data_IF_665601368511
#
_entry.id   IF_665601368511
#
_cell.length_a   1.000
_cell.length_b   1.000
_cell.length_c   1.000
_cell.angle_alpha   90.00
_cell.angle_beta   90.00
_cell.angle_gamma   90.00
#
_symmetry.space_group_name_H-M   'P 1'
#
loop_
_entity.id
_entity.type
_entity.pdbx_description
1 polymer ?
#
# COMPACT_ATOMS: atom_id res chain seq x y z
N UNK A 1 -1.97 -12.63 2.68
CA UNK A 1 -2.14 -11.67 3.02
C UNK A 1 -2.10 -11.88 4.87
N UNK A 2 -1.63 -11.24 5.33
CA UNK A 2 -1.73 -10.72 6.66
C UNK A 2 -2.91 -10.31 7.20
N UNK A 3 -4.16 -11.34 7.96
CA UNK A 3 -5.10 -10.68 8.29
C UNK A 3 -5.20 -10.59 9.99
N UNK A 4 -6.15 -9.47 10.59
CA UNK A 4 -5.75 -9.38 11.86
C UNK A 4 -7.56 -9.67 11.90
N UNK A 5 -8.05 -10.88 12.83
CA UNK A 5 -9.63 -11.25 12.74
C UNK A 5 -10.10 -10.67 14.32
N UNK A 6 -10.58 -10.06 14.56
CA UNK A 6 -11.22 -9.73 15.78
C UNK A 6 -12.48 -9.87 15.70
N UNK A 7 -12.79 -10.88 16.83
CA UNK A 7 -14.10 -11.92 17.17
C UNK A 7 -13.78 -12.65 18.06
N UNK A 8 -14.88 -12.31 19.22
CA UNK A 8 -14.91 -12.56 20.54
C UNK A 8 -15.71 -14.18 20.12
N UNK A 9 -16.54 -14.52 19.35
CA UNK A 9 -17.98 -16.30 19.11
C UNK A 9 -16.20 -16.71 19.21
N UNK A 10 -16.13 -17.69 19.35
CA UNK A 10 -15.09 -18.96 19.42
C UNK A 10 -15.18 -20.06 18.34
N UNK A 11 -16.90 -20.66 18.08
CA UNK A 11 -17.40 -20.89 16.89
C UNK A 11 -17.59 -20.02 15.78
N UNK A 12 -17.53 -19.17 15.52
CA UNK A 12 -17.47 -18.25 14.28
C UNK A 12 -16.21 -17.96 13.72
N UNK A 13 -15.19 -17.56 15.00
CA UNK A 13 -13.70 -17.52 14.65
C UNK A 13 -12.90 -18.31 14.40
N UNK A 14 -13.17 -19.58 14.97
CA UNK A 14 -12.38 -20.67 14.24
C UNK A 14 -12.84 -21.21 12.77
N UNK A 15 -13.93 -20.74 12.67
CA UNK A 15 -14.94 -21.22 11.64
C UNK A 15 -13.92 -19.94 10.16
N UNK A 16 -14.26 -19.06 10.58
CA UNK A 16 -13.67 -17.79 9.12
C UNK A 16 -11.32 -18.26 9.52
N UNK A 17 -11.04 -18.38 10.58
CA UNK A 17 -9.41 -18.86 10.76
C UNK A 17 -9.75 -19.86 9.62
N UNK A 18 -10.35 -21.03 10.03
CA UNK A 18 -9.91 -21.88 8.90
C UNK A 18 -10.25 -21.55 7.69
N UNK A 19 -11.09 -21.21 6.97
CA UNK A 19 -10.93 -20.66 5.82
C UNK A 19 -10.25 -19.27 4.77
N UNK A 20 -9.56 -18.80 6.12
CA UNK A 20 -9.10 -17.57 5.48
C UNK A 20 -7.83 -18.34 5.37
N UNK A 21 -7.35 -19.32 6.41
CA UNK A 21 -6.46 -19.99 6.31
C UNK A 21 -5.79 -21.03 4.93
N UNK A 22 -7.08 -21.58 5.13
CA UNK A 22 -7.18 -22.69 3.69
C UNK A 22 -7.13 -21.76 2.19
N UNK A 23 -7.77 -20.39 2.17
CA UNK A 23 -7.41 -19.04 1.36
C UNK A 23 -5.65 -18.91 1.17
N UNK A 24 -4.67 -19.27 2.02
CA UNK A 24 -3.92 -19.03 1.84
C UNK A 24 -3.54 -17.72 3.11
N UNK A 25 -4.23 -17.36 3.61
CA UNK A 25 -3.79 -16.04 4.40
C UNK A 25 -2.97 -16.64 5.63
N UNK A 26 -2.47 -15.79 6.31
CA UNK A 26 -2.28 -15.74 7.43
C UNK A 26 -2.76 -15.20 8.79
N UNK A 27 -3.77 -15.59 9.79
CA UNK A 27 -4.29 -14.67 10.22
C UNK A 27 -3.67 -14.88 11.49
N UNK A 28 -3.46 -13.82 12.57
CA UNK A 28 -3.95 -13.40 14.08
C UNK A 28 -4.88 -13.12 15.00
N UNK A 29 -5.51 -13.96 15.34
CA UNK A 29 -6.26 -13.13 16.08
C UNK A 29 -6.60 -12.63 17.74
N UNK A 30 -7.34 -11.52 17.74
CA UNK A 30 -8.08 -11.08 18.58
C UNK A 30 -9.32 -11.09 19.09
N UNK A 31 -9.46 -11.72 20.46
CA UNK A 31 -10.82 -11.80 21.27
C UNK A 31 -11.80 -10.88 21.87
N UNK A 32 -10.47 -9.64 22.38
CA UNK A 32 -10.89 -8.82 22.87
C UNK A 32 -10.53 -6.94 22.24
N UNK A 33 -11.27 -6.24 22.60
CA UNK A 33 -11.13 -4.96 22.57
C UNK A 33 -9.45 -4.46 22.86
N UNK A 34 -8.51 -5.26 24.04
CA UNK A 34 -7.68 -4.70 23.91
C UNK A 34 -6.76 -5.38 23.17
N UNK A 35 -6.63 -6.68 22.97
CA UNK A 35 -5.99 -7.45 22.15
C UNK A 35 -5.65 -7.10 21.15
N UNK A 36 -6.99 -6.43 20.54
CA UNK A 36 -7.09 -5.91 18.75
C UNK A 36 -5.95 -4.60 18.79
N UNK A 37 -6.09 -3.88 19.91
CA UNK A 37 -5.26 -2.24 20.08
C UNK A 37 -4.18 -3.02 20.06
N UNK A 38 -3.49 -4.01 20.88
CA UNK A 38 -2.12 -4.43 21.13
C UNK A 38 -2.01 -5.03 20.01
N UNK A 39 -2.06 -5.83 18.97
CA UNK A 39 -1.85 -6.30 17.92
C UNK A 39 -1.92 -5.84 16.68
N UNK A 40 -2.79 -4.72 16.75
CA UNK A 40 -2.97 -3.59 15.48
C UNK A 40 -2.14 -2.88 15.78
N UNK A 41 -1.23 -2.50 16.71
CA UNK A 41 -0.25 -1.42 17.32
C UNK A 41 1.41 -2.03 16.53
N UNK A 42 1.46 -3.01 17.15
CA UNK A 42 2.64 -3.98 16.92
C UNK A 42 2.87 -4.15 15.43
N UNK A 43 1.86 -4.70 14.60
CA UNK A 43 2.24 -5.67 13.17
C UNK A 43 1.58 -4.90 12.30
N UNK A 44 2.17 -4.74 11.01
CA UNK A 44 1.42 -4.35 10.01
C UNK A 44 0.25 -5.18 9.36
N UNK A 45 -0.81 -4.98 9.01
CA UNK A 45 -2.05 -6.04 8.51
C UNK A 45 -2.55 -5.27 7.30
N UNK A 46 -2.27 -6.27 6.12
CA UNK A 46 -2.96 -6.45 4.98
C UNK A 46 -4.51 -5.79 5.20
N UNK A 47 -5.23 -6.40 6.06
CA UNK A 47 -6.63 -5.85 6.18
C UNK A 47 -7.03 -6.36 7.58
N UNK A 48 -8.49 -5.51 7.91
CA UNK A 48 -8.48 -6.05 9.82
C UNK A 48 -10.04 -6.32 9.02
N UNK A 49 -10.40 -7.89 9.85
CA UNK A 49 -12.01 -8.29 10.05
C UNK A 49 -12.23 -7.63 10.96
N UNK A 50 -13.58 -7.10 11.66
CA UNK A 50 -13.23 -6.28 13.26
C UNK A 50 -15.03 -6.52 13.47
N UNK A 51 -15.06 -7.14 14.73
CA UNK A 51 -16.07 -7.44 15.23
C UNK A 51 -16.66 -5.97 15.82
N UNK A 52 -17.78 -5.61 16.07
CA UNK A 52 -17.67 -4.06 16.55
C UNK A 52 -18.59 -4.47 18.40
N UNK A 53 -19.28 -5.69 18.33
CA UNK A 53 -19.33 -5.94 19.82
C UNK A 53 -18.25 -7.02 20.52
N UNK A 54 -17.63 -6.19 21.28
CA UNK A 54 -16.40 -6.96 21.76
C UNK A 54 -16.84 -6.98 23.46
N UNK A 55 -16.61 -8.28 24.24
CA UNK A 55 -17.19 -8.13 25.87
C UNK A 55 -16.41 -7.43 26.94
N UNK A 56 -15.19 -6.31 25.85
CA UNK A 56 -14.54 -5.38 26.76
C UNK A 56 -14.68 -3.84 26.04
N UNK A 57 -15.47 -3.88 25.06
CA UNK A 57 -16.10 -2.78 24.40
C UNK A 57 -16.19 -2.80 23.07
N UNK A 58 -16.43 -1.35 22.34
CA UNK A 58 -16.69 -1.49 20.70
C UNK A 58 -15.61 -1.67 19.96
N UNK A 59 -15.53 -2.41 19.45
CA UNK A 59 -14.45 -2.59 18.05
C UNK A 59 -14.62 -0.91 17.13
N UNK A 60 -15.37 -0.80 16.98
CA UNK A 60 -15.09 1.16 16.61
C UNK A 60 -14.29 2.21 17.10
N UNK A 61 -14.18 1.59 18.86
CA UNK A 61 -13.15 2.37 18.88
C UNK A 61 -11.72 1.93 18.82
N UNK A 62 -11.02 0.94 18.83
CA UNK A 62 -9.80 0.21 17.95
C UNK A 62 -9.46 1.47 16.17
N UNK A 63 -10.92 1.43 15.42
CA UNK A 63 -10.87 1.66 14.65
C UNK A 63 -10.78 3.03 14.19
N UNK A 64 -11.28 3.78 15.26
CA UNK A 64 -11.01 4.89 15.47
C UNK A 64 -9.41 5.45 16.00
N UNK A 65 -8.71 4.99 16.97
CA UNK A 65 -7.85 5.05 17.15
C UNK A 65 -6.88 4.68 16.19
N UNK A 66 -6.98 3.81 15.05
CA UNK A 66 -6.17 3.43 14.34
C UNK A 66 -5.90 4.96 13.23
N UNK A 67 -7.52 5.06 12.66
CA UNK A 67 -7.05 6.24 11.86
C UNK A 67 -7.06 7.64 12.51
N UNK A 68 -6.56 8.00 13.90
CA UNK A 68 -5.81 9.05 14.79
C UNK A 68 -4.67 8.69 14.18
N UNK A 69 -4.10 7.86 14.14
CA UNK A 69 -2.88 7.60 13.99
C UNK A 69 -2.38 7.55 12.45
N UNK A 70 -3.28 7.90 11.63
CA UNK A 70 -2.71 7.64 10.38
C UNK A 70 -2.58 6.06 9.60
N UNK A 71 -3.33 5.32 10.11
CA UNK A 71 -3.15 3.84 9.71
C UNK A 71 -4.72 3.22 9.00
N UNK A 72 -3.89 3.51 7.58
CA UNK A 72 -5.46 3.53 6.79
C UNK A 72 -5.18 2.06 6.16
N UNK A 73 -4.98 1.26 7.23
CA UNK A 73 -5.04 -0.98 6.85
C UNK A 73 -6.57 -0.74 6.62
N UNK A 74 -7.19 -1.61 5.43
CA UNK A 74 -8.76 -1.93 5.42
C UNK A 74 -9.44 -2.53 6.31
N UNK A 75 -10.28 -2.14 6.38
CA UNK A 75 -11.39 -2.68 7.71
C UNK A 75 -12.75 -2.88 6.92
N UNK A 76 -12.89 -4.27 7.66
CA UNK A 76 -13.66 -5.07 7.06
C UNK A 76 -14.81 -5.02 8.55
N UNK A 77 -15.66 -4.75 8.88
CA UNK A 77 -16.90 -4.03 10.16
C UNK A 77 -17.59 -5.99 9.50
N UNK A 78 -18.01 -6.92 10.68
CA UNK A 78 -18.61 -7.51 10.77
C UNK A 78 -19.52 -7.30 12.12
N UNK A 79 -20.82 -7.49 11.73
CA UNK A 79 -21.92 -7.14 12.69
C UNK A 79 -23.17 -7.93 12.83
N UNK A 80 -23.64 -8.04 14.07
CA UNK A 80 -25.09 -8.47 13.93
C UNK A 80 -26.09 -8.05 13.67
N UNK A 81 -25.65 -6.02 13.77
CA UNK A 81 -26.53 -5.28 13.30
C UNK A 81 -26.50 -4.76 12.12
N UNK A 82 -27.75 -5.26 11.55
CA UNK A 82 -28.24 -4.76 10.01
C UNK A 82 -28.79 -3.21 10.05
N UNK A 83 -28.71 -2.28 11.30
CA UNK A 83 -29.64 -1.35 11.16
C UNK A 83 -28.90 -0.22 10.07
N UNK A 84 -29.46 0.54 9.11
CA UNK A 84 -28.62 1.45 8.57
C UNK A 84 -27.71 2.28 9.28
N UNK A 85 -28.51 2.99 10.61
CA UNK A 85 -27.75 4.17 11.20
C UNK A 85 -26.60 3.47 11.96
N UNK A 86 -26.28 2.16 11.83
CA UNK A 86 -25.23 1.87 12.82
C UNK A 86 -24.02 1.62 11.05
N UNK A 87 -24.46 1.06 10.35
CA UNK A 87 -23.65 0.88 9.27
C UNK A 87 -23.21 2.52 8.57
N UNK A 88 -23.78 2.99 8.66
CA UNK A 88 -23.10 4.28 8.46
C UNK A 88 -22.12 5.52 9.61
N UNK A 89 -23.21 4.82 10.91
CA UNK A 89 -21.50 4.72 11.98
C UNK A 89 -20.41 4.46 12.06
N UNK A 90 -20.16 3.22 11.39
CA UNK A 90 -19.30 2.17 11.15
C UNK A 90 -18.52 2.97 9.50
N UNK A 91 -18.97 3.15 8.79
CA UNK A 91 -18.39 3.70 7.72
C UNK A 91 -17.75 5.17 7.92
N UNK A 92 -18.25 6.05 8.61
CA UNK A 92 -18.34 7.74 9.49
C UNK A 92 -16.98 7.50 10.20
N UNK A 93 -16.89 6.10 10.72
CA UNK A 93 -15.98 6.25 11.92
C UNK A 93 -14.69 5.62 10.98
N UNK A 94 -14.45 5.51 9.40
CA UNK A 94 -13.60 4.93 8.68
C UNK A 94 -13.42 3.34 8.33
N UNK A 95 -14.39 3.02 8.52
CA UNK A 95 -14.30 1.42 8.18
C UNK A 95 -14.79 1.74 6.58
N UNK A 96 -14.08 0.79 5.66
CA UNK A 96 -14.07 0.52 4.23
C UNK A 96 -15.36 -0.63 3.98
N UNK A 97 -15.62 -1.37 4.37
CA UNK A 97 -16.60 -2.21 3.74
C UNK A 97 -17.63 -2.48 5.24
N UNK A 98 -18.76 -3.45 5.37
CA UNK A 98 -19.57 -3.22 6.29
C UNK A 98 -20.11 -4.68 6.03
N UNK A 99 -20.42 -6.05 6.40
CA UNK A 99 -21.00 -6.73 6.50
C UNK A 99 -21.92 -7.16 7.66
N UNK A 100 -22.86 -7.67 7.60
CA UNK A 100 -24.27 -8.07 8.54
C UNK A 100 -24.07 -9.84 9.03
N UNK A 101 -24.23 -10.13 9.89
CA UNK A 101 -24.00 -11.49 10.24
C UNK A 101 -25.66 -11.34 10.16
N UNK A 102 -26.25 -12.71 9.34
CA UNK A 102 -25.17 -14.19 9.95
C UNK A 102 -24.86 -13.49 7.97
N UNK A 103 -23.63 -14.13 7.72
CA UNK A 103 -22.62 -14.27 6.02
C UNK A 103 -22.19 -15.48 5.67
N UNK A 104 -21.99 -15.47 4.59
CA UNK A 104 -21.38 -16.22 3.58
C UNK A 104 -19.73 -16.39 3.86
N UNK A 105 -18.90 -17.41 4.00
CA UNK A 105 -17.49 -17.26 4.36
C UNK A 105 -16.91 -16.88 2.80
N UNK A 106 -17.47 -17.28 1.85
CA UNK A 106 -17.11 -16.89 0.20
C UNK A 106 -17.33 -15.58 0.10
N UNK A 107 -18.59 -15.10 0.66
CA UNK A 107 -18.81 -13.70 0.51
C UNK A 107 -17.81 -12.82 1.54
N UNK A 108 -17.24 -12.72 2.92
CA UNK A 108 -16.26 -12.47 3.57
C UNK A 108 -14.64 -12.57 2.81
N UNK A 109 -14.36 -13.74 2.26
CA UNK A 109 -13.40 -14.10 1.20
C UNK A 109 -13.79 -13.17 -0.09
N UNK A 110 -14.70 -12.73 -0.82
CA UNK A 110 -14.59 -12.43 -1.84
C UNK A 110 -14.60 -10.66 -1.86
N UNK A 111 -15.09 -10.04 -0.47
CA UNK A 111 -15.14 -8.86 -0.19
C UNK A 111 -13.73 -8.17 0.20
N UNK A 112 -13.08 -9.43 1.13
CA UNK A 112 -11.78 -9.00 1.39
C UNK A 112 -10.48 -8.48 -0.04
N UNK A 113 -10.86 -9.84 -0.81
CA UNK A 113 -10.08 -9.47 -2.07
C UNK A 113 -10.41 -8.36 -2.70
N UNK A 114 -11.70 -8.20 -3.14
CA UNK A 114 -11.74 -6.56 -3.18
C UNK A 114 -11.58 -5.11 -2.51
N UNK A 115 -11.78 -5.27 -1.30
CA UNK A 115 -10.85 -4.74 0.11
C UNK A 115 -10.04 -4.06 -0.30
N UNK A 116 -8.82 -5.01 0.00
CA UNK A 116 -7.25 -5.28 -0.51
C UNK A 116 -6.97 -4.81 -1.65
N UNK A 117 -7.94 -5.27 -2.99
CA UNK A 117 -7.39 -4.90 -4.00
C UNK A 117 -7.67 -2.71 -4.53
N UNK A 118 -8.53 -2.52 -3.84
CA UNK A 118 -9.10 -1.16 -3.82
C UNK A 118 -8.05 -0.54 -3.02
N UNK A 119 -7.85 -0.69 -2.35
CA UNK A 119 -6.53 -0.23 -0.72
C UNK A 119 -5.40 -0.14 -1.69
N UNK A 120 -4.60 -1.37 -2.52
CA UNK A 120 -3.70 -1.80 -2.89
C UNK A 120 -3.74 -0.88 -4.55
N UNK A 121 -4.69 -0.61 -4.65
CA UNK A 121 -4.63 -0.28 -6.32
C UNK A 121 -4.70 1.22 -6.18
N UNK A 122 -4.90 2.32 -4.70
CA UNK A 122 -4.03 3.33 -4.79
C UNK A 122 -2.51 3.23 -4.06
N UNK A 123 -2.03 2.11 -3.73
CA UNK A 123 -0.84 2.48 -3.34
C UNK A 123 0.02 1.32 -4.39
N UNK A 124 -0.64 0.65 -5.58
CA UNK A 124 -0.01 0.66 -6.38
C UNK A 124 0.16 1.55 -7.34
N UNK A 125 -0.62 2.43 -7.92
CA UNK A 125 -0.58 3.71 -8.58
C UNK A 125 0.48 4.94 -7.64
N UNK A 126 1.71 4.96 -7.76
CA UNK A 126 2.30 6.62 -7.64
C UNK A 126 2.67 7.22 -8.64
N UNK A 127 2.43 8.80 -8.32
CA UNK A 127 2.12 9.16 -8.81
C UNK A 127 3.26 11.08 -8.44
N UNK A 128 3.78 11.30 -9.44
CA UNK A 128 4.64 12.68 -8.96
C UNK A 128 4.85 13.33 -10.27
N UNK A 129 4.34 14.93 -10.11
CA UNK A 129 3.86 15.63 -11.46
C UNK A 129 3.50 14.68 -12.42
N UNK A 130 3.69 14.64 -13.64
CA UNK A 130 3.01 13.90 -14.89
C UNK A 130 3.74 12.47 -14.95
N UNK A 131 4.01 12.09 -13.79
CA UNK A 131 5.47 10.49 -13.81
C UNK A 131 4.29 9.83 -13.33
N UNK A 132 3.73 8.77 -13.71
CA UNK A 132 2.79 7.98 -12.32
C UNK A 132 3.35 6.51 -13.09
N UNK A 133 3.70 5.44 -11.70
CA UNK A 133 3.96 4.40 -11.71
C UNK A 133 2.96 3.44 -11.31
N UNK A 134 2.60 2.68 -12.68
CA UNK A 134 1.57 1.27 -12.26
C UNK A 134 2.19 0.38 -11.67
N UNK A 135 2.53 -0.21 -9.86
CA UNK A 135 3.50 -1.04 -9.62
C UNK A 135 3.13 -2.54 -9.68
N UNK A 136 1.99 -2.38 -9.77
CA UNK A 136 0.93 -4.23 -10.72
C UNK A 136 1.15 -4.25 -11.40
N UNK A 137 1.33 -3.36 -12.25
CA UNK A 137 1.31 -3.58 -14.22
C UNK A 137 2.67 -3.48 -14.47
N UNK A 138 3.79 -3.25 -13.29
CA UNK A 138 5.29 -2.46 -13.40
C UNK A 138 5.22 -1.87 -14.85
N UNK A 139 4.69 -0.44 -15.30
CA UNK A 139 4.80 0.47 -16.08
C UNK A 139 4.72 1.69 -15.65
N UNK A 140 5.39 2.59 -16.71
CA UNK A 140 5.26 3.43 -16.20
C UNK A 140 4.38 4.79 -17.26
N UNK A 141 3.78 5.80 -17.31
CA UNK A 141 3.44 6.95 -17.80
C UNK A 141 3.68 8.21 -17.33
N UNK A 142 3.87 9.21 -18.70
CA UNK A 142 4.48 10.07 -18.84
C UNK A 142 2.82 11.39 -19.50
N UNK A 143 2.33 11.65 -18.23
CA UNK A 143 1.22 12.95 -19.51
C UNK A 143 -0.06 11.52 -19.35
N UNK A 144 0.29 10.83 -18.70
CA UNK A 144 -0.97 9.41 -19.10
C UNK A 144 -0.47 8.64 -20.21
N UNK A 145 0.57 8.64 -20.90
CA UNK A 145 0.93 7.83 -21.99
C UNK A 145 2.24 7.08 -22.00
N UNK A 146 1.92 5.59 -22.45
CA UNK A 146 3.25 5.06 -21.83
C UNK A 146 4.78 5.66 -21.85
N UNK A 147 5.20 5.09 -20.71
CA UNK A 147 6.84 5.30 -21.13
C UNK A 147 7.50 4.11 -21.31
N UNK A 148 7.81 3.84 -22.61
CA UNK A 148 8.93 2.91 -22.90
C UNK A 148 10.40 2.93 -21.96
N UNK A 149 11.06 2.47 -21.67
CA UNK A 149 11.96 2.17 -20.85
C UNK A 149 13.00 0.52 -20.92
N UNK A 150 14.38 0.87 -21.32
CA UNK A 150 15.33 -0.23 -21.19
C UNK A 150 15.05 -0.71 -19.41
N UNK A 151 15.48 -2.38 -19.72
CA UNK A 151 14.83 -2.77 -18.37
C UNK A 151 15.84 -2.08 -17.02
N UNK A 152 17.13 -1.81 -17.80
CA UNK A 152 18.13 -0.66 -16.73
C UNK A 152 17.69 0.65 -16.40
N UNK A 153 17.49 1.59 -17.13
CA UNK A 153 16.26 2.33 -17.45
C UNK A 153 15.26 2.34 -16.33
N UNK A 154 14.44 1.73 -16.21
CA UNK A 154 13.29 1.10 -15.77
C UNK A 154 13.38 0.99 -13.82
N UNK A 155 14.64 0.09 -14.04
CA UNK A 155 14.62 -0.23 -12.55
C UNK A 155 15.61 0.94 -11.83
N UNK A 156 16.36 1.55 -12.34
CA UNK A 156 16.49 3.48 -11.75
C UNK A 156 15.52 3.95 -11.62
N UNK A 157 14.49 3.81 -12.38
CA UNK A 157 13.51 4.84 -12.05
C UNK A 157 12.50 4.48 -11.20
N UNK A 158 12.11 2.83 -11.06
CA UNK A 158 11.54 2.48 -10.15
C UNK A 158 12.25 2.60 -8.71
N UNK A 159 13.44 2.52 -8.75
CA UNK A 159 14.04 2.55 -7.13
C UNK A 159 13.78 4.08 -6.68
N UNK A 160 13.87 5.20 -7.33
CA UNK A 160 13.72 6.97 -7.72
C UNK A 160 12.26 7.12 -7.45
N UNK A 161 11.31 6.17 -7.44
CA UNK A 161 10.00 6.17 -7.75
C UNK A 161 8.78 5.39 -6.27
N UNK A 162 9.81 4.53 -5.69
CA UNK A 162 9.69 3.71 -4.44
C UNK A 162 10.47 4.03 -3.48
N UNK A 163 10.18 4.61 -2.30
CA UNK A 163 8.67 5.88 -2.53
C UNK A 163 9.63 7.23 -2.94
N UNK A 164 8.43 7.59 -3.97
CA UNK A 164 8.90 9.33 -4.31
C UNK A 164 9.62 9.69 -3.65
N UNK A 165 10.32 11.22 -3.87
CA UNK A 165 11.18 11.83 -3.80
C UNK A 165 12.26 11.78 -2.22
N UNK A 166 12.15 10.14 -2.34
CA UNK A 166 13.35 9.77 -1.50
C UNK A 166 14.88 10.34 -1.78
N UNK A 167 16.19 10.50 -1.08
CA UNK A 167 17.05 9.99 -1.47
C UNK A 167 17.58 8.90 -1.82
N UNK A 168 18.17 8.21 -3.01
CA UNK A 168 18.72 6.92 -3.13
C UNK A 168 19.85 6.90 -3.02
N UNK A 169 20.70 6.73 -2.93
CA UNK A 169 22.38 6.43 -3.40
C UNK A 169 22.82 5.97 -4.14
N UNK A 170 23.95 6.44 -4.68
CA UNK A 170 24.91 5.37 -5.96
C UNK A 170 24.51 3.95 -5.71
N UNK A 171 25.29 3.77 -4.42
CA UNK A 171 25.66 2.43 -3.69
C UNK A 171 24.04 1.71 -4.26
N UNK A 172 23.41 1.99 -3.57
CA UNK A 172 21.86 1.29 -3.04
C UNK A 172 21.89 1.37 -4.57
N UNK A 173 21.15 1.96 -5.90
CA UNK A 173 21.46 1.92 -7.09
C UNK A 173 21.89 0.54 -7.66
N UNK A 174 23.22 0.94 -7.73
CA UNK A 174 24.50 -0.17 -7.97
C UNK A 174 23.94 -1.72 -7.50
N UNK A 175 24.11 -1.71 -5.94
CA UNK A 175 23.32 -3.02 -5.56
C UNK A 175 22.51 -3.12 -5.63
N UNK A 176 21.22 -2.71 -6.25
CA UNK A 176 19.90 -3.40 -7.29
C UNK A 176 20.15 -3.80 -8.50
N UNK A 177 20.71 -3.19 -9.19
CA UNK A 177 21.05 -3.00 -10.94
C UNK A 177 22.19 -4.25 -11.28
N UNK A 178 23.28 -4.61 -9.66
CA UNK A 178 23.66 -5.68 -10.20
C UNK A 178 23.97 -6.83 -10.10
N UNK A 179 23.42 -7.91 -10.74
CA UNK A 179 23.27 -9.38 -11.08
C UNK A 179 24.41 -9.93 -10.74
N UNK A 180 24.92 -11.07 -9.88
CA UNK A 180 25.88 -11.85 -9.38
C UNK A 180 26.81 -11.85 -10.44
N UNK A 181 26.17 -11.68 -12.15
CA UNK A 181 27.36 -12.20 -13.03
C UNK A 181 27.93 -10.47 -14.14
N UNK A 182 27.22 -9.60 -13.64
CA UNK A 182 27.72 -8.30 -14.14
C UNK A 182 27.77 -7.20 -13.07
N UNK A 183 28.88 -7.00 -12.81
CA UNK A 183 29.43 -5.75 -12.28
C UNK A 183 28.64 -4.31 -13.06
N UNK A 184 28.41 -3.66 -12.78
CA UNK A 184 27.81 -2.39 -13.16
C UNK A 184 29.48 -1.66 -13.20
N UNK A 185 30.08 -0.96 -14.51
CA UNK A 185 31.00 -0.16 -14.47
C UNK A 185 30.66 1.07 -13.79
N UNK A 186 31.64 1.32 -13.42
CA UNK A 186 31.51 3.12 -12.17
C UNK A 186 30.57 4.31 -13.31
N UNK A 187 30.08 3.87 -14.43
CA UNK A 187 29.88 5.17 -15.16
C UNK A 187 28.92 4.50 -15.71
N UNK A 188 28.16 3.58 -15.27
CA UNK A 188 26.65 3.14 -16.07
C UNK A 188 25.57 3.73 -15.99
N UNK A 189 25.90 3.90 -14.09
CA UNK A 189 24.98 4.76 -13.58
C UNK A 189 24.29 5.92 -13.71
N UNK A 190 25.48 6.84 -13.92
CA UNK A 190 25.37 7.89 -14.54
C UNK A 190 24.81 8.21 -16.36
N UNK A 191 25.19 7.09 -16.65
CA UNK A 191 24.45 7.04 -18.18
C UNK A 191 22.96 6.99 -18.15
N UNK A 192 22.63 6.00 -17.12
CA UNK A 192 21.16 5.80 -17.08
C UNK A 192 20.39 6.81 -16.63
N UNK A 193 20.78 7.96 -15.60
CA UNK A 193 20.64 8.83 -15.18
C UNK A 193 20.51 10.28 -15.82
N UNK A 194 21.69 10.27 -16.84
CA UNK A 194 21.52 11.14 -17.87
C UNK A 194 20.16 11.15 -18.97
N UNK A 195 20.59 9.26 -19.10
CA UNK A 195 19.08 9.08 -20.47
C UNK A 195 17.71 9.22 -19.74
N UNK A 196 17.31 9.27 -18.66
CA UNK A 196 16.40 9.24 -17.88
C UNK A 196 15.78 10.78 -17.71
N UNK A 197 16.96 11.46 -17.36
CA UNK A 197 16.78 12.99 -17.61
C UNK A 197 16.49 13.38 -18.87
N UNK A 198 17.27 12.90 -19.84
CA UNK A 198 16.09 13.31 -20.98
C UNK A 198 14.94 13.11 -21.41
N UNK A 199 14.80 11.74 -21.15
CA UNK A 199 13.22 11.43 -21.71
C UNK A 199 12.25 11.69 -20.77
N UNK A 200 12.67 12.32 -19.44
CA UNK A 200 11.40 13.14 -18.25
C UNK A 200 11.90 15.05 -18.93
N UNK A 201 13.17 15.28 -19.50
CA UNK A 201 12.73 16.98 -19.82
C UNK A 201 12.40 17.09 -21.31
N UNK A 202 12.45 16.09 -22.18
CA UNK A 202 11.77 16.21 -23.63
C UNK A 202 10.13 16.36 -24.06
N UNK A 203 9.68 15.86 -22.68
CA UNK A 203 8.33 16.38 -22.52
C UNK A 203 7.93 17.59 -21.93
N UNK A 204 7.49 17.95 -22.59
CA UNK A 204 7.36 19.67 -22.32
C UNK A 204 6.73 19.78 -20.99
N UNK A 205 6.88 20.51 -20.43
CA UNK A 205 5.90 20.57 -18.64
C UNK A 205 5.88 19.30 -17.77
N UNK A 206 6.90 18.43 -17.86
CA UNK A 206 6.49 16.90 -17.46
C UNK A 206 6.37 17.14 -15.51
N UNK A 207 6.81 18.18 -15.21
CA UNK A 207 6.75 19.05 -13.68
C UNK A 207 7.91 17.77 -12.99
N UNK A 208 8.90 16.86 -13.55
CA UNK A 208 9.67 15.88 -12.80
C UNK A 208 10.53 16.05 -12.96
N UNK A 209 11.82 16.05 -12.33
CA UNK A 209 13.18 16.00 -12.76
C UNK A 209 14.00 14.88 -11.95
N UNK A 210 15.39 14.64 -11.97
CA UNK A 210 16.52 13.64 -11.15
C UNK A 210 17.35 15.04 -11.08
N UNK A 211 17.25 15.01 -9.65
CA UNK A 211 18.58 15.77 -9.20
C UNK A 211 19.74 15.05 -8.29
N UNK A 212 21.06 15.60 -8.71
CA UNK A 212 21.90 14.65 -8.06
C UNK A 212 22.47 15.93 -6.73
N UNK A 213 22.08 15.06 -5.61
CA UNK A 213 22.65 15.41 -4.03
C UNK A 213 23.99 15.18 -4.16
N UNK A 214 24.71 15.74 -4.31
CA UNK A 214 26.56 15.44 -4.33
C UNK A 214 27.06 14.45 -2.48
N UNK A 215 27.68 13.44 -3.01
CA UNK A 215 27.83 13.02 -1.93
C UNK A 215 26.64 11.75 -1.24
N UNK A 216 25.63 12.40 -1.44
CA UNK A 216 24.15 11.63 -1.11
C UNK A 216 23.77 10.40 -2.23
N UNK A 217 23.07 10.63 -3.82
CA UNK A 217 22.92 10.27 -4.80
C UNK A 217 22.23 11.16 -5.14
N UNK A 218 20.91 10.13 -5.53
CA UNK A 218 19.99 10.57 -6.33
C UNK A 218 18.36 11.21 -6.03
N UNK A 219 17.58 11.79 -6.54
CA UNK A 219 16.40 12.24 -5.91
C UNK A 219 15.50 12.42 -7.15
N UNK A 220 13.94 11.86 -7.25
CA UNK A 220 13.21 12.27 -7.92
C UNK A 220 12.09 13.54 -7.36
N UNK A 221 12.06 14.55 -8.27
CA UNK A 221 11.49 15.59 -7.56
C UNK A 221 10.51 16.21 -8.51
N UNK A 222 8.95 16.59 -8.11
CA UNK A 222 8.62 17.36 -8.72
C UNK A 222 8.96 18.93 -8.94
N UNK A 223 9.08 19.53 -10.09
CA UNK A 223 9.19 20.50 -10.43
C UNK A 223 8.45 21.37 -10.49
N UNK A 224 8.00 22.86 -9.60
CA UNK A 224 6.99 23.60 -9.60
C UNK A 224 6.76 24.60 -11.16
N UNK A 225 5.98 24.92 -11.71
CA UNK A 225 6.32 25.70 -12.72
C UNK A 225 6.12 27.42 -11.65
N UNK A 226 7.49 27.60 -12.06
CA UNK A 226 8.26 28.85 -11.22
C UNK A 226 9.62 28.97 -10.97
N UNK A 227 10.66 28.79 -11.49
CA UNK A 227 12.05 29.61 -11.08
C UNK A 227 12.28 29.49 -12.97
N UNK A 228 11.92 30.40 -13.55
CA UNK A 228 13.06 30.96 -14.73
C UNK A 228 13.28 32.11 -14.24
#
# INVERSE_FOLDING_TARGET
MRILLVEDDAVLRGVMHASLADGGHRVDEATTLADARALWQVQPYDAVLLDLNLPDGSGLMALREARRRGDHTPVMVLSARARTDERIVGLDAGADDYLSKPFDLGEVEARLRALVRRTQGTQDQVALGALALDRRARRFTLHGQPLELPAREFEVLWELMTPPARVVSKRELSDKLSTFDDALGDNALEAFISRLRKKLTDEAGSGVSIRTLRGLGYALEATSKGDT
#
